data_IF_910216622348
#
_entry.id   IF_910216622348
#
_cell.length_a   1.000
_cell.length_b   1.000
_cell.length_c   1.000
_cell.angle_alpha   90.00
_cell.angle_beta   90.00
_cell.angle_gamma   90.00
#
_symmetry.space_group_name_H-M   'P 1'
#
loop_
_entity.id
_entity.type
_entity.pdbx_description
1 polymer ?
#
# COMPACT_ATOMS: atom_id res chain seq x y z
N UNK A 1 -5.64 5.21 20.75
CA UNK A 1 -5.31 3.62 19.53
C UNK A 1 -4.50 2.91 20.21
N UNK A 2 -4.81 1.44 19.71
CA UNK A 2 -4.02 1.01 20.41
C UNK A 2 -2.72 0.40 20.25
N UNK A 3 -1.34 0.11 20.70
CA UNK A 3 -0.01 0.91 20.87
C UNK A 3 0.37 -0.36 19.61
N UNK A 4 0.06 -1.28 19.32
CA UNK A 4 -0.06 -2.36 18.69
C UNK A 4 -0.51 -1.73 16.80
N UNK A 5 -1.66 -1.29 16.96
CA UNK A 5 -1.99 -0.87 15.61
C UNK A 5 -0.96 0.60 15.43
N UNK A 6 -1.07 1.43 16.36
CA UNK A 6 0.05 2.12 15.88
C UNK A 6 1.49 1.79 15.52
N UNK A 7 2.13 0.64 15.63
CA UNK A 7 2.77 0.43 15.73
C UNK A 7 2.90 0.01 14.00
N UNK A 8 1.72 -1.11 13.92
CA UNK A 8 1.26 -1.57 12.55
C UNK A 8 1.06 -0.39 11.32
N UNK A 9 0.78 0.24 11.40
CA UNK A 9 0.08 1.79 10.65
C UNK A 9 1.60 2.42 10.28
N UNK A 10 2.80 3.15 11.32
CA UNK A 10 3.61 2.94 10.96
C UNK A 10 5.09 2.08 10.14
N UNK A 11 4.99 0.86 10.50
CA UNK A 11 5.67 -0.05 9.64
C UNK A 11 5.02 -0.10 8.25
N UNK A 12 3.62 -0.14 8.08
CA UNK A 12 2.58 0.26 6.74
C UNK A 12 3.30 1.41 5.57
N UNK A 13 3.25 2.38 6.72
CA UNK A 13 4.19 3.82 5.99
C UNK A 13 5.47 3.42 5.09
N UNK A 14 6.53 2.67 5.93
CA UNK A 14 7.90 2.09 5.83
C UNK A 14 7.96 1.33 4.49
N UNK A 15 6.96 0.50 4.91
CA UNK A 15 6.54 -0.42 3.64
C UNK A 15 6.22 -0.33 2.38
N UNK A 16 4.93 1.15 2.45
CA UNK A 16 4.84 2.06 1.36
C UNK A 16 6.16 2.79 0.50
N UNK A 17 6.34 3.23 1.27
CA UNK A 17 7.82 4.12 0.69
C UNK A 17 8.96 3.01 0.73
N UNK A 18 9.52 1.93 1.07
CA UNK A 18 10.48 1.10 0.61
C UNK A 18 9.36 0.67 -0.92
N UNK A 19 8.41 -0.18 -0.92
CA UNK A 19 7.61 -0.75 -2.32
C UNK A 19 7.67 0.57 -3.55
N UNK A 20 7.73 2.03 -2.69
CA UNK A 20 7.66 3.26 -4.17
C UNK A 20 8.80 2.87 -4.85
N UNK A 21 10.10 3.01 -3.67
CA UNK A 21 11.96 2.62 -4.02
C UNK A 21 11.69 1.51 -5.12
N UNK A 22 11.51 0.55 -4.81
CA UNK A 22 11.93 -1.13 -5.22
C UNK A 22 11.23 -0.94 -6.35
N UNK A 23 9.97 -0.53 -6.07
CA UNK A 23 9.06 -1.12 -8.22
C UNK A 23 9.05 0.48 -8.81
N UNK A 24 9.45 1.47 -8.57
CA UNK A 24 9.82 2.31 -9.73
C UNK A 24 10.99 1.81 -10.39
N UNK A 25 10.99 2.76 -11.48
CA UNK A 25 10.27 3.07 -12.23
C UNK A 25 9.14 1.75 -12.58
N UNK A 26 8.05 1.59 -13.37
CA UNK A 26 6.84 0.51 -13.59
C UNK A 26 6.70 0.94 -15.05
N UNK A 27 7.44 1.65 -15.72
CA UNK A 27 7.45 1.96 -17.40
C UNK A 27 7.40 2.73 -17.97
N UNK A 28 6.10 3.13 -18.67
CA UNK A 28 6.31 4.54 -19.42
C UNK A 28 5.71 6.07 -17.85
N UNK A 29 6.24 7.01 -18.82
CA UNK A 29 6.11 8.43 -18.05
C UNK A 29 4.64 8.45 -17.25
N UNK A 30 3.16 8.02 -18.16
CA UNK A 30 1.90 7.95 -17.79
C UNK A 30 2.28 7.01 -16.51
N UNK A 31 2.03 5.54 -16.33
CA UNK A 31 2.34 4.46 -15.36
C UNK A 31 2.85 5.04 -14.24
N UNK A 32 4.63 5.82 -14.35
CA UNK A 32 5.39 6.27 -13.32
C UNK A 32 3.83 7.02 -12.47
N UNK A 33 3.28 8.06 -12.79
CA UNK A 33 2.78 9.33 -12.42
C UNK A 33 1.53 8.60 -11.86
N UNK A 34 1.05 7.89 -12.50
CA UNK A 34 -0.15 6.88 -11.77
C UNK A 34 0.39 6.53 -10.68
N UNK A 35 1.38 5.54 -10.45
CA UNK A 35 1.82 5.13 -9.40
C UNK A 35 2.32 5.76 -7.83
N UNK A 36 3.10 7.01 -8.16
CA UNK A 36 2.99 8.20 -7.15
C UNK A 36 1.74 8.29 -6.62
N UNK A 37 0.86 8.86 -7.51
CA UNK A 37 -0.20 9.13 -7.22
C UNK A 37 -1.49 7.82 -6.24
N UNK A 38 -0.81 7.14 -6.72
CA UNK A 38 -1.38 6.27 -6.04
C UNK A 38 -0.44 5.79 -4.37
N UNK A 39 0.81 5.79 -4.69
CA UNK A 39 1.52 5.37 -3.04
C UNK A 39 1.16 6.87 -2.69
N UNK A 40 0.80 7.90 -2.51
CA UNK A 40 0.49 9.47 -2.17
C UNK A 40 -0.78 8.84 -1.57
N UNK A 41 -1.49 8.46 -2.34
CA UNK A 41 -3.02 7.97 -1.41
C UNK A 41 -3.00 6.94 -0.70
N UNK A 42 -2.30 5.98 -0.55
CA UNK A 42 -1.66 5.12 0.78
C UNK A 42 -1.37 6.14 1.42
N UNK A 43 -0.54 6.72 1.85
CA UNK A 43 0.46 7.68 2.77
C UNK A 43 -0.82 8.44 3.22
N UNK A 44 -1.70 9.01 2.57
CA UNK A 44 -2.64 9.98 2.81
C UNK A 44 -3.62 8.92 3.94
N UNK A 45 -4.16 7.98 2.86
CA UNK A 45 -5.23 7.03 4.38
C UNK A 45 -4.42 6.62 4.76
N UNK A 46 -2.99 6.20 4.89
CA UNK A 46 -2.63 5.70 6.02
C UNK A 46 -2.26 6.51 7.51
N UNK A 47 -1.95 7.96 7.30
CA UNK A 47 -2.46 9.01 8.11
C UNK A 47 -3.47 9.80 8.85
N UNK A 48 -4.52 10.04 7.81
CA UNK A 48 -6.14 9.58 8.51
C UNK A 48 -6.47 8.78 9.59
N UNK A 49 -5.88 7.93 8.83
CA UNK A 49 -6.13 6.79 9.85
C UNK A 49 -5.18 6.74 11.44
N UNK A 50 -4.44 7.26 10.98
CA UNK A 50 -3.56 7.77 12.03
C UNK A 50 -4.48 8.72 13.02
N UNK A 51 -4.40 9.90 12.35
CA UNK A 51 -5.02 10.75 13.18
C UNK A 51 -6.37 11.11 13.51
N UNK A 52 -6.86 10.58 12.49
CA UNK A 52 -8.69 10.94 13.12
C UNK A 52 -9.46 9.67 12.77
N UNK A 53 -9.03 8.43 13.20
CA UNK A 53 -9.27 7.04 13.67
C UNK A 53 -10.64 6.67 12.53
N UNK A 54 -10.75 7.02 11.26
CA UNK A 54 -12.21 6.80 10.90
C UNK A 54 -11.96 5.73 10.01
N UNK A 55 -12.91 4.74 9.88
CA UNK A 55 -13.33 4.23 8.70
C UNK A 55 -12.83 4.41 7.10
N UNK A 56 -12.89 5.29 6.96
CA UNK A 56 -12.66 6.34 5.70
C UNK A 56 -11.05 6.41 5.66
N UNK A 57 -10.21 6.46 6.48
CA UNK A 57 -8.51 6.34 6.15
C UNK A 57 -8.53 4.81 5.94
N UNK A 58 -8.70 3.91 6.82
CA UNK A 58 -8.83 2.59 5.97
C UNK A 58 -9.26 2.44 4.83
N UNK A 59 -10.76 2.71 4.32
CA UNK A 59 -11.02 2.29 2.92
C UNK A 59 -10.23 3.15 2.13
N UNK A 60 -9.70 4.47 2.00
CA UNK A 60 -8.88 5.15 1.28
C UNK A 60 -7.57 4.04 1.21
N UNK A 61 -7.18 3.65 2.17
CA UNK A 61 -5.81 3.11 1.64
C UNK A 61 -6.12 1.71 1.24
N UNK A 62 -6.87 1.28 1.46
CA UNK A 62 -7.80 -0.35 0.95
C UNK A 62 -7.59 0.22 -0.57
N UNK A 63 -8.91 1.10 -0.73
CA UNK A 63 -8.60 1.61 -1.93
C UNK A 63 -7.43 1.81 -2.92
N UNK A 64 -6.14 2.13 -2.18
CA UNK A 64 -5.19 2.57 -3.18
C UNK A 64 -4.32 1.57 -3.02
N UNK A 65 -4.02 0.66 -1.88
CA UNK A 65 -3.67 -0.62 -2.03
C UNK A 65 -4.33 -1.73 -3.20
N UNK A 66 -5.31 -1.74 -3.51
CA UNK A 66 -5.81 -2.92 -4.70
C UNK A 66 -5.20 -2.18 -5.72
N UNK A 67 -5.36 -0.96 -6.14
CA UNK A 67 -4.34 -0.24 -7.36
C UNK A 67 -3.08 -0.34 -7.19
N UNK A 68 -2.35 -0.45 -6.34
CA UNK A 68 -0.83 -0.38 -6.17
C UNK A 68 -0.73 -2.32 -6.05
N UNK A 69 -1.61 -3.25 -6.69
CA UNK A 69 -1.41 -4.98 -7.02
C UNK A 69 -1.54 -4.15 -7.91
N UNK A 70 -2.54 -4.30 -8.85
CA UNK A 70 -3.06 -3.81 -10.16
C UNK A 70 -1.64 -3.45 -10.91
N UNK A 71 -1.23 -2.04 -10.26
CA UNK A 71 0.22 -1.74 -11.08
C UNK A 71 1.07 -2.22 -10.84
N UNK A 72 1.44 -3.25 -9.65
CA UNK A 72 2.50 -4.04 -9.70
C UNK A 72 2.42 -5.42 -10.72
N UNK A 73 1.16 -5.72 -10.99
CA UNK A 73 1.01 -6.79 -11.91
C UNK A 73 1.14 -6.29 -13.59
N UNK A 74 0.62 -4.86 -13.78
CA UNK A 74 0.97 -4.78 -14.66
C UNK A 74 2.32 -4.14 -14.73
N UNK A 75 3.33 -3.85 -14.01
CA UNK A 75 4.97 -4.15 -14.01
C UNK A 75 5.45 -5.25 -14.26
N UNK A 76 4.49 -6.37 -13.74
CA UNK A 76 5.51 -7.86 -13.97
C UNK A 76 4.86 -8.43 -15.46
N UNK A 77 3.94 -8.08 -15.74
CA UNK A 77 3.70 -8.53 -17.49
C UNK A 77 4.61 -7.40 -18.04
N UNK A 78 4.84 -6.14 -17.57
CA UNK A 78 5.83 -5.64 -18.49
C UNK A 78 7.15 -6.15 -18.72
N UNK A 79 7.57 -6.68 -17.66
CA UNK A 79 8.94 -7.08 -16.92
C UNK A 79 9.50 -8.65 -17.61
N UNK A 80 8.45 -9.42 -18.01
CA UNK A 80 8.02 -10.99 -18.59
C UNK A 80 9.05 -11.78 -18.19
N UNK A 81 9.31 -11.68 -16.55
CA UNK A 81 9.85 -12.08 -15.22
C UNK A 81 9.46 -12.44 -14.04
N UNK A 82 9.39 -12.99 -13.44
CA UNK A 82 8.89 -13.33 -12.13
C UNK A 82 9.60 -13.24 -10.82
N UNK A 83 9.90 -11.49 -10.14
CA UNK A 83 10.64 -11.40 -9.48
C UNK A 83 9.94 -11.47 -7.82
N UNK A 84 10.87 -12.39 -7.07
CA UNK A 84 9.86 -12.29 -5.66
C UNK A 84 9.12 -10.97 -5.34
N UNK A 85 10.22 -9.83 -5.76
CA UNK A 85 9.85 -8.23 -5.11
C UNK A 85 8.26 -7.98 -5.70
N UNK A 86 7.94 -8.47 -6.51
CA UNK A 86 6.35 -8.59 -7.41
C UNK A 86 5.53 -9.19 -6.14
N UNK A 87 5.89 -10.38 -5.89
CA UNK A 87 5.14 -11.43 -5.28
C UNK A 87 4.86 -10.62 -3.80
N UNK A 88 6.24 -10.44 -2.90
CA UNK A 88 6.34 -9.78 -1.59
C UNK A 88 5.36 -8.45 -1.78
N UNK A 89 5.37 -7.39 -2.62
CA UNK A 89 5.01 -6.18 -2.63
C UNK A 89 3.13 -6.54 -2.67
N UNK A 90 2.74 -7.34 -3.66
CA UNK A 90 1.17 -7.82 -3.72
C UNK A 90 0.92 -8.02 -2.40
N UNK A 91 1.56 -9.03 -1.32
CA UNK A 91 1.38 -10.04 -0.13
C UNK A 91 1.16 -8.70 0.70
N UNK A 92 2.12 -7.48 0.71
CA UNK A 92 2.09 -6.58 1.80
C UNK A 92 1.02 -5.89 1.30
N UNK A 93 0.50 -5.22 0.57
CA UNK A 93 -0.57 -4.08 -0.31
C UNK A 93 -1.85 -5.17 0.09
N UNK A 94 -1.89 -6.04 0.25
CA UNK A 94 -3.49 -7.13 0.76
C UNK A 94 -3.27 -7.07 2.37
N UNK A 95 -2.06 -7.98 2.84
CA UNK A 95 -2.04 -8.31 3.89
C UNK A 95 -1.72 -6.68 5.57
N UNK A 96 -1.16 -5.67 4.83
CA UNK A 96 -1.50 -4.43 5.76
C UNK A 96 -2.39 -4.57 5.71
N UNK A 97 -3.60 -3.57 5.27
CA UNK A 97 -4.87 -2.73 5.24
C UNK A 97 -5.76 -4.43 6.23
N UNK A 98 -5.50 -5.55 5.68
CA UNK A 98 -6.17 -6.69 6.75
C UNK A 98 -5.92 -7.11 7.36
N UNK A 99 -4.72 -6.64 8.09
CA UNK A 99 -4.62 -6.92 9.46
C UNK A 99 -4.82 -5.45 10.32
N UNK A 100 -4.89 -4.51 9.52
CA UNK A 100 -5.25 -3.02 9.85
C UNK A 100 -6.64 -3.15 10.36
N UNK A 101 -7.58 -3.72 9.72
CA UNK A 101 -9.17 -3.68 9.80
C UNK A 101 -9.27 -5.07 10.81
N UNK A 102 -8.65 -6.39 11.07
CA UNK A 102 -8.75 -7.25 11.59
C UNK A 102 -8.29 -6.67 13.12
N UNK A 103 -7.16 -5.65 13.12
CA UNK A 103 -6.98 -5.34 14.40
C UNK A 103 -8.02 -4.54 15.15
N UNK A 104 -8.63 -3.51 14.16
CA UNK A 104 -9.67 -2.72 14.15
C UNK A 104 -11.48 -3.12 14.84
N UNK A 105 -11.42 -4.41 13.92
CA UNK A 105 -12.75 -5.14 14.26
C UNK A 105 -12.33 -6.02 15.66
N UNK A 106 -11.43 -6.50 16.04
CA UNK A 106 -11.15 -6.78 17.62
C UNK A 106 -11.49 -5.85 18.88
N UNK A 107 -11.38 -4.46 18.79
CA UNK A 107 -12.11 -3.39 19.92
C UNK A 107 -13.57 -3.28 19.44
#
# INVERSE_FOLDING_TARGET
>A
MDRKLKIWLWLSIVLTAAGALLLYPIGTTALNCIFIAVKIGMVSGLLALLFQKGKAGLLIWALCSAGAVIMTVVKWSIAGSASVLFVVSILVDVCMPAGAYAMLKRR
#
